data_IF_830237308107
#
_entry.id   IF_830237308107
#
_cell.length_a   1.000
_cell.length_b   1.000
_cell.length_c   1.000
_cell.angle_alpha   90.00
_cell.angle_beta   90.00
_cell.angle_gamma   90.00
#
_symmetry.space_group_name_H-M   'P 1'
#
loop_
_entity.id
_entity.type
_entity.pdbx_description
1 polymer ?
#
# COMPACT_ATOMS: atom_id res chain seq x y z
N UNK A 1 0.21 -2.21 -9.53
CA UNK A 1 0.59 -1.88 -8.88
C UNK A 1 -0.96 -1.33 -7.85
N UNK A 2 -0.59 -0.93 -6.40
CA UNK A 2 -1.09 -1.16 -4.97
C UNK A 2 -1.98 0.95 -5.28
N UNK A 3 -3.31 0.67 -5.52
CA UNK A 3 -3.62 2.12 -4.99
C UNK A 3 -4.10 2.46 -3.52
N UNK A 4 -4.68 3.54 -3.61
CA UNK A 4 -5.21 4.35 -2.22
C UNK A 4 -6.55 3.91 -1.71
N UNK A 5 -6.93 2.95 -1.21
CA UNK A 5 -8.01 1.90 -0.65
C UNK A 5 -7.72 0.39 -1.20
N UNK A 6 -6.49 0.08 -1.77
CA UNK A 6 -6.60 -0.97 -2.06
C UNK A 6 -6.50 -2.22 -0.73
N UNK A 7 -6.04 -3.44 -0.32
CA UNK A 7 -5.70 -4.32 0.85
C UNK A 7 -4.69 -4.67 1.01
N UNK A 8 -3.86 -4.97 1.82
CA UNK A 8 -3.27 -5.71 2.45
C UNK A 8 -3.47 -7.00 2.97
N UNK A 9 -2.58 -8.01 3.06
CA UNK A 9 -2.91 -8.95 3.68
C UNK A 9 -3.36 -9.34 5.16
N UNK A 10 -2.81 -8.23 5.80
CA UNK A 10 -2.81 -8.39 7.47
C UNK A 10 -2.12 -9.61 7.71
N UNK A 11 -1.68 -9.58 9.18
CA UNK A 11 -0.68 -10.32 9.47
C UNK A 11 -1.23 -10.44 11.32
N UNK A 12 -0.76 -12.24 11.48
CA UNK A 12 -1.52 -12.44 12.68
C UNK A 12 -2.56 -12.67 12.63
N UNK A 13 -3.50 -11.98 13.77
CA UNK A 13 -4.93 -11.68 13.79
C UNK A 13 -5.27 -10.26 13.35
N UNK A 14 -4.19 -9.40 13.00
CA UNK A 14 -4.40 -8.15 12.93
C UNK A 14 -5.14 -8.50 11.11
N UNK A 15 -6.81 -7.75 10.55
CA UNK A 15 -6.77 -8.16 9.57
C UNK A 15 -6.54 -7.54 8.57
N UNK A 16 -6.66 -8.09 7.36
CA UNK A 16 -6.77 -6.62 6.12
C UNK A 16 -7.34 -5.22 6.15
N UNK A 17 -6.56 -4.56 5.71
CA UNK A 17 -7.10 -3.90 5.70
C UNK A 17 -6.68 -2.64 4.99
N UNK A 18 -7.78 -1.35 4.31
CA UNK A 18 -7.09 -0.38 2.98
C UNK A 18 -6.26 0.65 3.53
N UNK A 19 -5.03 0.95 2.21
CA UNK A 19 -4.10 1.83 2.57
C UNK A 19 -5.13 3.15 2.06
N UNK A 20 -4.02 4.44 3.33
CA UNK A 20 -5.11 5.66 3.11
C UNK A 20 -4.90 6.42 2.85
N UNK A 21 -3.32 6.41 2.31
CA UNK A 21 -3.36 7.82 1.08
C UNK A 21 -2.65 7.22 0.38
N UNK A 22 -2.74 8.48 -0.65
CA UNK A 22 -1.40 8.25 -2.10
C UNK A 22 -1.27 9.76 -2.59
N UNK A 23 -1.01 9.03 -4.34
CA UNK A 23 -0.15 10.50 -4.92
C UNK A 23 -1.52 11.64 -4.64
N UNK A 24 -0.88 13.04 -4.41
CA UNK A 24 -1.99 14.26 -5.07
C UNK A 24 -2.39 14.26 -6.29
N UNK A 25 -1.57 13.45 -7.28
CA UNK A 25 -1.74 13.84 -8.73
C UNK A 25 -1.43 12.95 -9.38
N UNK A 26 -1.28 11.55 -9.39
CA UNK A 26 -0.70 10.43 -10.01
C UNK A 26 -1.96 9.54 -9.38
N UNK A 27 -2.79 8.85 -10.71
CA UNK A 27 -3.95 8.36 -10.53
C UNK A 27 -3.42 7.28 -11.37
N UNK A 28 -4.07 5.68 -11.10
CA UNK A 28 -4.14 4.36 -11.90
C UNK A 28 -5.78 4.04 -11.56
N UNK A 29 -6.45 3.62 -12.96
CA UNK A 29 -7.82 3.64 -12.70
C UNK A 29 -8.31 4.50 -12.03
N UNK A 30 -8.59 5.85 -12.16
CA UNK A 30 -8.42 7.40 -11.50
C UNK A 30 -8.92 7.20 -10.07
N UNK A 31 -7.66 6.23 -9.66
CA UNK A 31 -7.23 6.06 -7.71
C UNK A 31 -6.05 6.56 -7.50
N UNK A 32 -5.88 7.31 -6.89
CA UNK A 32 -4.39 8.01 -6.09
C UNK A 32 -3.09 6.10 -6.25
N UNK A 33 -2.65 7.07 -7.03
CA UNK A 33 -1.08 5.70 -6.61
C UNK A 33 -0.56 5.55 -5.08
N UNK A 34 -0.52 4.49 -4.47
CA UNK A 34 0.10 4.28 -3.29
C UNK A 34 1.76 4.03 -3.41
N UNK A 35 2.28 4.66 -2.31
CA UNK A 35 3.73 5.17 -2.30
C UNK A 35 4.73 4.84 -1.16
N UNK A 36 5.61 4.24 -1.58
CA UNK A 36 6.66 4.10 0.36
C UNK A 36 6.31 5.44 0.56
N UNK A 37 6.13 5.49 2.40
CA UNK A 37 5.68 6.32 3.31
C UNK A 37 4.68 6.31 3.28
N UNK A 38 3.86 6.64 2.22
CA UNK A 38 2.28 6.46 2.55
C UNK A 38 1.02 5.63 3.53
N UNK A 39 0.35 6.50 4.12
CA UNK A 39 0.09 5.73 5.59
C UNK A 39 -1.21 4.72 5.14
N UNK A 40 -1.10 3.73 5.71
CA UNK A 40 -1.98 2.69 6.06
C UNK A 40 -3.15 3.40 7.41
N UNK A 41 -4.64 2.70 6.90
CA UNK A 41 -5.38 2.87 8.16
C UNK A 41 -4.95 1.58 9.16
N UNK A 42 -5.31 2.14 9.87
CA UNK A 42 -5.36 1.65 11.64
C UNK A 42 -6.16 -0.10 11.38
N UNK A 43 -4.89 -1.47 11.93
CA UNK A 43 -6.11 -2.17 12.03
C UNK A 43 -5.52 -2.96 13.71
N UNK A 44 -6.62 -3.57 13.78
CA UNK A 44 -6.44 -3.78 15.81
C UNK A 44 -6.63 -5.89 15.25
N UNK A 45 -6.10 -6.46 16.99
CA UNK A 45 -6.18 -7.54 17.21
C UNK A 45 -6.51 -7.50 18.96
N UNK A 46 -7.92 -7.37 18.74
CA UNK A 46 -8.67 -7.31 20.29
C UNK A 46 -8.01 -5.51 20.44
N UNK A 47 -7.22 -5.56 21.88
CA UNK A 47 -6.83 -4.25 22.32
C UNK A 47 -5.57 -3.31 21.60
N UNK A 48 -4.87 -4.41 21.12
CA UNK A 48 -3.69 -4.00 20.73
C UNK A 48 -4.19 -2.81 19.03
N UNK A 49 -3.78 -2.09 18.78
CA UNK A 49 -3.97 -1.43 17.46
C UNK A 49 -2.84 -0.74 16.95
N UNK A 50 -2.66 -1.35 15.36
CA UNK A 50 -1.92 -0.03 15.15
C UNK A 50 -1.92 0.32 13.81
N UNK A 51 -1.24 1.73 13.34
CA UNK A 51 -1.08 1.99 11.87
C UNK A 51 0.38 1.56 11.65
N UNK A 52 0.34 2.11 10.14
CA UNK A 52 2.29 1.60 9.59
C UNK A 52 2.18 2.38 8.23
N UNK A 53 3.52 2.96 7.73
CA UNK A 53 3.58 3.28 6.07
C UNK A 53 3.95 2.25 4.92
N UNK A 54 4.00 2.24 4.08
CA UNK A 54 4.68 1.32 3.20
C UNK A 54 6.04 1.33 2.58
N UNK A 55 6.15 0.50 3.50
CA UNK A 55 8.08 0.51 3.65
C UNK A 55 8.95 0.37 2.27
N UNK A 56 8.26 -0.08 1.54
CA UNK A 56 9.16 -0.46 0.45
C UNK A 56 8.23 -0.51 -1.10
N UNK A 57 9.37 -0.39 -2.14
CA UNK A 57 7.81 -0.34 -3.32
C UNK A 57 9.06 -0.84 -5.13
N UNK A 58 8.46 -0.55 -5.97
CA UNK A 58 9.29 -0.45 -7.20
C UNK A 58 11.03 0.31 -6.59
N UNK A 59 11.36 -0.55 -7.52
CA UNK A 59 13.23 0.06 -7.40
C UNK A 59 13.20 1.02 -8.44
N UNK A 60 12.82 1.11 -9.53
CA UNK A 60 12.90 2.12 -10.38
C UNK A 60 11.30 2.74 -10.96
N UNK A 61 10.27 2.76 -10.74
CA UNK A 61 9.46 3.31 -10.85
C UNK A 61 8.58 4.16 -9.99
N UNK A 62 8.38 5.59 -10.05
CA UNK A 62 8.76 6.52 -8.39
C UNK A 62 7.32 7.68 -9.08
N UNK A 63 6.44 7.79 -8.47
CA UNK A 63 5.53 8.80 -8.40
C UNK A 63 5.70 9.84 -6.64
N UNK A 64 5.72 11.09 -7.80
CA UNK A 64 6.52 12.23 -6.76
C UNK A 64 7.48 11.84 -5.90
N UNK A 65 8.41 11.37 -7.28
CA UNK A 65 10.02 10.84 -6.24
C UNK A 65 9.81 9.94 -5.76
N UNK A 66 8.81 8.88 -5.07
CA UNK A 66 8.59 7.71 -3.94
C UNK A 66 8.45 6.73 -4.66
N UNK A 67 8.92 5.69 -4.29
CA UNK A 67 8.80 4.13 -4.75
C UNK A 67 7.57 3.99 -4.65
N UNK A 68 6.70 3.69 -5.88
CA UNK A 68 5.23 2.65 -6.08
C UNK A 68 5.23 1.90 -5.49
N UNK A 69 4.43 1.70 -4.88
CA UNK A 69 3.81 -0.11 -3.99
C UNK A 69 3.45 -0.51 -5.29
N UNK A 70 3.84 -2.00 -5.27
CA UNK A 70 2.95 -3.13 -5.98
C UNK A 70 2.63 -4.04 -5.06
N UNK A 71 2.11 -5.29 -5.57
CA UNK A 71 1.29 -6.25 -5.51
C UNK A 71 2.52 -6.92 -3.98
N UNK A 72 2.59 -7.92 -3.42
CA UNK A 72 3.99 -8.27 -2.57
C UNK A 72 4.58 -7.39 -1.78
N UNK A 73 4.43 -6.09 -1.70
CA UNK A 73 5.39 -5.05 -1.32
C UNK A 73 5.03 -4.90 0.02
N UNK A 74 6.31 -4.54 1.15
CA UNK A 74 6.01 -4.82 2.47
C UNK A 74 5.62 -3.12 3.05
N UNK A 75 4.61 -3.73 3.90
CA UNK A 75 4.15 -2.66 4.69
C UNK A 75 4.92 -2.47 5.82
N UNK A 76 5.46 -1.47 6.58
CA UNK A 76 6.43 -1.55 7.89
C UNK A 76 6.10 -2.14 8.65
N UNK A 77 4.54 -2.47 8.90
CA UNK A 77 4.18 -3.20 10.45
C UNK A 77 4.09 -5.26 10.24
N UNK A 78 4.44 -5.45 9.11
CA UNK A 78 4.64 -6.89 8.69
C UNK A 78 3.44 -7.33 7.16
N UNK A 79 3.01 -6.53 7.51
CA UNK A 79 1.57 -7.37 6.32
C UNK A 79 2.38 -6.60 4.52
N UNK A 80 1.75 -7.33 3.57
CA UNK A 80 2.24 -6.89 2.04
C UNK A 80 0.67 -6.29 1.42
N UNK A 81 1.41 -5.56 0.39
CA UNK A 81 0.22 -5.28 -0.75
C UNK A 81 -0.60 -6.62 -1.59
N UNK A 82 -2.00 -6.55 -0.96
CA UNK A 82 -2.59 -7.66 -1.57
C UNK A 82 -3.38 -7.42 -2.94
N UNK A 83 -4.11 -5.94 -2.55
CA UNK A 83 -5.09 -5.67 -4.09
C UNK A 83 -3.97 -5.25 -4.78
N UNK A 84 -4.44 -4.87 -5.97
CA UNK A 84 -3.83 -3.78 -6.93
C UNK A 84 -4.41 -3.47 -8.28
N UNK A 85 -3.82 -2.62 -9.13
CA UNK A 85 -4.67 -2.49 -10.31
C UNK A 85 -4.75 -3.91 -11.00
N UNK A 86 -5.81 -3.94 -11.85
CA UNK A 86 -5.38 -5.32 -12.51
C UNK A 86 -5.06 -5.22 -14.12
N UNK A 87 -4.36 -3.78 -14.49
CA UNK A 87 -3.77 -3.68 -15.71
C UNK A 87 -2.70 -2.54 -15.52
N UNK A 88 -2.81 -2.24 -14.95
CA UNK A 88 -1.00 -1.57 -14.44
C UNK A 88 -0.18 -1.59 -13.22
N UNK A 89 1.01 -2.56 -14.32
CA UNK A 89 2.22 -2.86 -13.31
C UNK A 89 3.38 -2.10 -13.03
N UNK A 90 4.54 -2.28 -12.31
CA UNK A 90 5.28 -1.91 -12.36
C UNK A 90 6.51 -3.25 -11.58
N UNK A 91 7.66 -3.26 -12.93
CA UNK A 91 8.26 -4.64 -12.32
C UNK A 91 7.35 -6.11 -11.96
N UNK A 92 6.67 -6.14 -12.69
CA UNK A 92 5.87 -7.48 -12.21
C UNK A 92 4.26 -7.02 -11.83
#
# INVERSE_FOLDING_TARGET
VHRKGDLCTGHGCFSPRPSAQGSPNVFVNAIPIHRVTDAWNPHSCGPPTHASTQCDGSPNVFANTLKVARRGDPVCCGSKCMTHSPDVHANG
#
